data_IF_090563724366
#
_entry.id   IF_090563724366
#
_cell.length_a   1.000
_cell.length_b   1.000
_cell.length_c   1.000
_cell.angle_alpha   90.00
_cell.angle_beta   90.00
_cell.angle_gamma   90.00
#
_symmetry.space_group_name_H-M   'P 1'
#
loop_
_entity.id
_entity.type
_entity.pdbx_description
1 polymer ?
#
# COMPACT_ATOMS: atom_id res chain seq x y z
N UNK A 1 3.54 -1.21 20.46
CA UNK A 1 3.13 -1.06 19.74
C UNK A 1 3.57 -1.60 18.35
N UNK A 2 3.40 -2.41 17.79
CA UNK A 2 4.17 -3.28 16.45
C UNK A 2 3.73 -1.96 15.72
N UNK A 3 4.89 -1.64 14.91
CA UNK A 3 5.15 -0.85 13.86
C UNK A 3 4.95 -2.02 12.64
N UNK A 4 3.58 -1.79 11.78
CA UNK A 4 3.60 -2.32 10.78
C UNK A 4 4.35 -2.11 9.82
N UNK A 5 4.91 -3.60 9.20
CA UNK A 5 6.01 -3.35 8.32
C UNK A 5 5.05 -3.66 6.57
N UNK A 6 5.27 -3.07 5.97
CA UNK A 6 4.63 -3.12 4.39
C UNK A 6 6.09 -3.63 4.01
N UNK A 7 5.25 -4.98 2.83
CA UNK A 7 5.87 -5.67 1.71
C UNK A 7 5.61 -5.93 0.43
N UNK A 8 6.48 -5.91 -0.58
CA UNK A 8 5.73 -5.94 -1.90
C UNK A 8 4.93 -7.16 -2.02
N UNK A 9 4.10 -6.71 -3.01
CA UNK A 9 2.71 -7.91 -2.56
C UNK A 9 1.69 -7.64 -2.09
N UNK A 10 2.42 -6.73 -1.20
CA UNK A 10 1.28 -6.34 0.06
C UNK A 10 -0.26 -5.44 -0.93
N UNK A 11 -1.19 -5.65 -0.47
CA UNK A 11 -2.04 -5.23 -1.19
C UNK A 11 -2.77 -4.16 -0.16
N UNK A 12 -2.49 -2.79 -0.46
CA UNK A 12 -2.76 -1.54 0.23
C UNK A 12 -4.20 -0.37 -0.16
N UNK A 13 -4.45 0.74 0.67
CA UNK A 13 -5.42 1.45 -0.01
C UNK A 13 -4.98 2.76 0.55
N UNK A 14 -5.12 4.14 0.07
CA UNK A 14 -4.84 4.92 0.47
C UNK A 14 -5.49 5.69 1.87
N UNK A 15 -4.84 6.14 2.82
CA UNK A 15 -6.23 6.73 4.03
C UNK A 15 -7.28 8.18 3.20
N UNK A 16 -8.48 8.15 3.65
CA UNK A 16 -8.72 9.24 2.95
C UNK A 16 -8.46 10.95 3.78
N UNK A 17 -7.82 11.15 4.63
CA UNK A 17 -7.48 12.08 4.81
C UNK A 17 -6.20 12.44 4.15
N UNK A 18 -5.14 11.71 3.87
CA UNK A 18 -3.88 11.77 2.85
C UNK A 18 -4.79 12.02 1.10
N UNK A 19 -5.79 10.88 0.85
CA UNK A 19 -6.04 11.05 -0.59
C UNK A 19 -6.59 12.65 -1.06
N UNK A 20 -7.42 13.27 0.14
CA UNK A 20 -7.51 14.32 -0.16
C UNK A 20 -6.75 15.66 -0.13
N UNK A 21 -5.69 15.38 0.76
CA UNK A 21 -4.36 16.60 0.40
C UNK A 21 -3.43 16.49 -0.51
N UNK A 22 -3.63 15.02 -1.20
CA UNK A 22 -2.61 14.70 -2.57
C UNK A 22 -3.40 15.51 -3.53
N UNK A 23 -4.24 16.30 -3.51
CA UNK A 23 -4.70 16.67 -4.46
C UNK A 23 -4.82 16.05 -6.41
N UNK A 24 -4.51 14.80 -6.18
CA UNK A 24 -4.63 14.22 -7.20
C UNK A 24 -5.36 13.11 -8.00
N UNK A 25 -6.12 12.33 -7.09
CA UNK A 25 -7.09 11.86 -6.66
C UNK A 25 -8.74 11.84 -6.25
N UNK A 26 -9.60 11.83 -6.60
CA UNK A 26 -10.47 12.16 -6.36
C UNK A 26 -11.08 11.53 -5.45
N UNK A 27 -12.71 11.75 -4.34
CA UNK A 27 -12.52 10.78 -3.22
C UNK A 27 -13.08 9.19 -3.40
N UNK A 28 -13.13 8.79 -4.31
CA UNK A 28 -12.82 7.02 -5.43
C UNK A 28 -11.47 6.62 -5.24
N UNK A 29 -10.30 7.15 -4.83
CA UNK A 29 -9.23 6.77 -4.57
C UNK A 29 -8.84 6.16 -3.32
N UNK A 30 -9.41 6.53 -2.49
CA UNK A 30 -9.74 5.54 -0.64
C UNK A 30 -9.84 4.25 -1.10
N UNK A 31 -10.90 3.82 -1.80
CA UNK A 31 -11.37 2.81 -2.35
C UNK A 31 -10.84 1.77 -3.28
N UNK A 32 -9.65 2.95 -4.04
CA UNK A 32 -8.95 1.87 -4.56
C UNK A 32 -7.55 0.56 -4.04
N UNK A 33 -7.72 -0.23 -4.29
CA UNK A 33 -6.62 -1.63 -3.52
C UNK A 33 -5.64 -1.54 -4.50
N UNK A 34 -4.54 -1.04 -4.12
CA UNK A 34 -3.18 -1.02 -5.11
C UNK A 34 -2.18 -2.41 -4.55
N UNK A 35 -0.75 -2.38 -4.94
CA UNK A 35 -0.19 -3.17 -4.39
C UNK A 35 1.20 -2.78 -4.22
N UNK A 36 1.96 -3.10 -3.19
CA UNK A 36 2.78 -2.40 -2.61
C UNK A 36 4.71 -3.33 -4.21
N UNK A 37 4.80 -2.27 -4.69
CA UNK A 37 5.97 -2.88 -5.26
C UNK A 37 7.71 -2.52 -4.93
N UNK A 38 7.67 -1.74 -4.19
CA UNK A 38 8.65 -1.41 -3.08
C UNK A 38 8.52 -0.99 -1.95
N UNK A 39 8.61 -1.96 -1.09
CA UNK A 39 8.93 -1.71 0.49
C UNK A 39 9.77 -0.35 0.95
N UNK A 40 9.69 0.43 1.64
CA UNK A 40 10.93 1.28 2.01
C UNK A 40 12.29 1.31 1.19
N UNK A 41 11.92 2.52 0.01
CA UNK A 41 13.13 2.52 -0.44
C UNK A 41 14.33 3.96 0.26
N UNK A 42 15.21 4.31 -0.48
CA UNK A 42 16.69 5.46 0.20
C UNK A 42 15.67 6.27 1.44
N UNK A 43 14.44 6.55 1.21
CA UNK A 43 13.79 7.67 1.78
C UNK A 43 12.73 7.27 3.06
N UNK A 44 12.53 5.97 2.61
CA UNK A 44 11.82 5.13 3.60
C UNK A 44 10.62 5.32 2.96
N UNK A 45 10.58 5.86 1.75
CA UNK A 45 8.59 6.05 1.00
C UNK A 45 8.68 4.21 0.71
N UNK A 46 7.01 4.09 0.21
CA UNK A 46 6.64 2.70 -0.16
C UNK A 46 6.45 3.61 -1.74
N UNK A 47 6.67 2.57 -2.77
CA UNK A 47 6.31 2.65 -3.82
C UNK A 47 5.03 1.33 -4.04
N UNK A 48 3.62 2.07 -4.70
CA UNK A 48 2.78 1.51 -4.50
C UNK A 48 1.79 1.36 -5.98
N UNK A 49 1.66 0.50 -6.67
CA UNK A 49 0.97 0.50 -8.27
C UNK A 49 -0.55 0.05 -8.14
N UNK A 50 -1.33 1.48 -8.40
CA UNK A 50 -3.20 1.50 -7.78
C UNK A 50 -3.68 1.19 -9.60
N UNK A 51 -4.27 0.58 -9.66
CA UNK A 51 -5.04 0.25 -11.47
C UNK A 51 -5.23 1.38 -12.25
N UNK A 52 -5.80 2.28 -11.74
CA UNK A 52 -6.27 3.31 -12.57
C UNK A 52 -4.99 4.97 -12.52
N UNK A 53 -4.26 4.77 -11.37
CA UNK A 53 -2.95 6.07 -11.28
C UNK A 53 -2.36 5.32 -11.38
N UNK A 54 -1.61 4.42 -12.09
CA UNK A 54 -0.50 3.61 -11.95
C UNK A 54 0.43 3.75 -10.67
N UNK A 55 2.10 3.65 -10.81
CA UNK A 55 2.71 3.68 -9.61
C UNK A 55 2.51 5.26 -9.08
N UNK A 56 2.41 5.17 -7.55
CA UNK A 56 2.97 6.63 -6.66
C UNK A 56 3.64 6.00 -5.66
N UNK A 57 4.38 7.08 -5.38
CA UNK A 57 4.93 7.18 -3.86
C UNK A 57 4.34 7.83 -2.79
N UNK A 58 4.09 6.81 -1.44
CA UNK A 58 3.42 7.10 -0.12
C UNK A 58 4.55 7.06 0.90
N UNK A 59 4.10 7.19 1.91
CA UNK A 59 4.81 7.52 3.27
C UNK A 59 4.28 6.01 3.68
N UNK A 60 4.39 5.48 4.69
CA UNK A 60 3.69 4.42 5.73
C UNK A 60 2.63 4.83 6.60
N UNK A 61 2.64 5.95 6.87
CA UNK A 61 1.30 6.64 7.31
C UNK A 61 0.46 6.93 6.59
N UNK A 62 0.40 7.11 5.44
CA UNK A 62 -0.77 7.26 4.17
C UNK A 62 -1.21 6.47 3.62
N UNK A 63 -1.00 4.96 4.04
CA UNK A 63 -1.50 3.53 3.41
C UNK A 63 -1.98 2.76 4.62
N UNK A 64 -3.08 1.97 3.79
CA UNK A 64 -3.28 1.17 4.91
C UNK A 64 -3.31 -0.34 4.48
N UNK A 65 -2.62 -1.54 5.19
CA UNK A 65 -2.43 -2.82 4.24
C UNK A 65 -4.37 -3.18 4.50
N UNK A 66 -4.84 -3.57 3.67
CA UNK A 66 -5.62 -4.22 3.37
C UNK A 66 -5.38 -6.04 2.94
N UNK A 67 -4.83 -6.48 3.06
CA UNK A 67 -4.32 -7.98 3.06
C UNK A 67 -2.79 -7.89 2.56
N UNK A 68 -2.45 -8.65 4.32
CA UNK A 68 -1.01 -9.07 3.68
C UNK A 68 -1.30 -10.41 3.53
N UNK A 69 0.11 -10.98 2.64
CA UNK A 69 0.35 -12.14 1.65
C UNK A 69 -0.02 -13.14 3.02
N UNK A 70 -0.24 -14.36 2.61
CA UNK A 70 0.22 -15.37 3.79
C UNK A 70 1.86 -15.89 3.81
N UNK A 71 1.97 -16.16 4.74
CA UNK A 71 3.77 -16.47 5.79
C UNK A 71 3.79 -17.37 4.05
N UNK A 72 5.31 -16.95 4.22
CA UNK A 72 6.05 -18.07 2.69
C UNK A 72 5.57 -19.82 3.28
N UNK A 73 5.70 -20.15 5.05
CA UNK A 73 5.52 -21.19 5.50
C UNK A 73 3.80 -21.99 5.28
N UNK A 74 3.13 -21.25 4.66
CA UNK A 74 1.30 -21.61 4.65
C UNK A 74 1.22 -22.11 3.64
N UNK A 75 1.62 -22.08 2.18
CA UNK A 75 1.50 -22.30 0.97
C UNK A 75 1.28 -23.92 0.58
N UNK A 76 1.79 -24.64 1.72
CA UNK A 76 1.66 -25.77 0.98
C UNK A 76 1.38 -26.87 2.75
N UNK A 77 0.50 -27.06 2.34
CA UNK A 77 -0.24 -28.65 3.26
C UNK A 77 -1.28 -29.18 2.18
N UNK A 78 -0.91 -30.19 1.60
CA UNK A 78 -2.43 -30.93 0.48
C UNK A 78 -3.23 -31.48 1.32
#
# INVERSE_FOLDING_TARGET
MAKVKFEAGMLVKMRPEQAAEANRLSADAADIVGEVVIAYDDNGDIHAEFPRFGMGVFRPEELEIVHVPPPPHEAESP
#
